data_IF_194244879543
#
_entry.id   IF_194244879543
#
_cell.length_a   1.000
_cell.length_b   1.000
_cell.length_c   1.000
_cell.angle_alpha   90.00
_cell.angle_beta   90.00
_cell.angle_gamma   90.00
#
_symmetry.space_group_name_H-M   'P 1'
#
loop_
_entity.id
_entity.type
_entity.pdbx_description
1 polymer ?
#
# COMPACT_ATOMS: atom_id res chain seq x y z
N UNK A 1 16.43 -14.07 -6.78
CA UNK A 1 16.59 -13.73 -5.89
C UNK A 1 15.25 -12.43 -5.44
N UNK A 2 13.75 -13.22 -5.33
CA UNK A 2 12.90 -12.62 -5.22
C UNK A 2 12.91 -10.96 -3.55
N UNK A 3 12.86 -9.82 -4.00
CA UNK A 3 12.37 -8.80 -3.70
C UNK A 3 10.66 -9.39 -2.60
N UNK A 4 11.25 -9.49 -1.42
CA UNK A 4 9.80 -9.23 -0.39
C UNK A 4 9.75 -8.03 -0.14
N UNK A 5 8.10 -7.30 -0.09
CA UNK A 5 7.98 -6.71 0.55
C UNK A 5 8.37 -6.61 2.37
N UNK A 6 8.29 -8.23 2.64
CA UNK A 6 8.59 -7.88 4.17
C UNK A 6 10.02 -8.57 4.42
N UNK A 7 11.57 -8.20 2.83
CA UNK A 7 12.90 -8.53 3.19
C UNK A 7 12.86 -7.18 3.85
N UNK A 8 13.69 -7.25 4.77
CA UNK A 8 14.39 -6.06 5.64
C UNK A 8 15.68 -5.71 5.11
N UNK A 9 16.43 -6.47 4.45
CA UNK A 9 17.51 -6.12 3.47
C UNK A 9 17.37 -5.26 1.89
N UNK A 10 16.07 -5.73 1.78
CA UNK A 10 15.66 -4.35 0.64
C UNK A 10 15.61 -2.74 1.07
N UNK A 11 16.09 -2.39 -0.15
CA UNK A 11 16.62 -1.35 -0.33
C UNK A 11 14.81 -0.06 -0.62
N UNK A 12 14.44 -1.07 -1.81
CA UNK A 12 12.67 -1.29 -1.97
C UNK A 12 11.65 -0.69 -0.74
N UNK A 13 11.64 -2.65 0.15
CA UNK A 13 10.73 -2.98 0.73
C UNK A 13 10.97 -1.71 2.16
N UNK A 14 12.49 -1.23 2.63
CA UNK A 14 12.62 0.09 3.37
C UNK A 14 11.75 1.50 2.69
N UNK A 15 12.08 1.95 1.61
CA UNK A 15 11.37 2.54 0.98
C UNK A 15 10.19 2.92 1.32
N UNK A 16 9.46 1.47 1.00
CA UNK A 16 7.86 1.41 0.99
C UNK A 16 7.40 1.63 2.21
N UNK A 17 7.94 0.75 3.60
CA UNK A 17 8.06 0.90 4.85
C UNK A 17 7.83 1.98 5.56
N UNK A 18 8.93 3.38 4.81
CA UNK A 18 9.29 4.53 5.06
C UNK A 18 7.43 5.46 4.73
N UNK A 19 7.44 4.87 3.62
CA UNK A 19 6.23 5.74 2.69
C UNK A 19 4.75 5.57 3.89
N UNK A 20 4.45 4.42 3.59
CA UNK A 20 3.56 3.75 4.40
C UNK A 20 3.41 4.23 6.00
N UNK A 21 5.12 4.90 6.91
CA UNK A 21 5.02 5.31 7.93
C UNK A 21 4.45 6.45 8.03
N UNK A 22 4.73 7.37 6.72
CA UNK A 22 4.28 8.84 6.68
C UNK A 22 2.72 8.90 6.57
N UNK A 23 2.38 7.75 5.24
CA UNK A 23 1.03 7.92 5.34
C UNK A 23 0.32 7.35 6.58
N UNK A 24 0.52 6.91 7.68
CA UNK A 24 0.24 6.62 8.83
C UNK A 24 0.41 7.57 9.62
N UNK A 25 1.30 8.63 9.85
CA UNK A 25 1.53 9.84 10.36
C UNK A 25 0.12 11.07 9.93
N UNK A 26 0.54 11.59 8.72
CA UNK A 26 -0.65 12.06 8.51
C UNK A 26 -2.43 11.93 8.69
N UNK A 27 -2.52 10.31 8.51
CA UNK A 27 -3.88 9.88 8.78
C UNK A 27 -4.61 10.01 9.91
N UNK A 28 -3.47 9.73 10.91
CA UNK A 28 -3.73 10.64 12.31
C UNK A 28 -3.57 11.97 12.70
N UNK A 29 -2.68 12.66 12.01
CA UNK A 29 -2.88 13.91 12.65
C UNK A 29 -4.17 14.81 12.42
N UNK A 30 -4.61 15.64 12.99
CA UNK A 30 -6.02 16.80 13.38
C UNK A 30 -5.64 17.38 12.07
N UNK A 31 -5.98 17.95 11.06
CA UNK A 31 -6.21 18.85 10.62
C UNK A 31 -6.75 20.18 11.20
N UNK A 32 -6.09 21.35 11.10
CA UNK A 32 -6.39 22.33 11.45
C UNK A 32 -7.43 22.83 10.37
N UNK A 33 -7.47 22.37 8.97
CA UNK A 33 -8.77 23.09 8.01
C UNK A 33 -9.83 22.23 8.35
N UNK A 34 -9.74 21.07 9.10
CA UNK A 34 -11.14 20.77 9.60
C UNK A 34 -11.82 21.32 10.80
N UNK A 35 -11.13 22.29 11.47
CA UNK A 35 -11.25 22.78 12.81
C UNK A 35 -11.63 24.26 11.94
N UNK A 36 -10.99 24.55 11.82
CA UNK A 36 -11.27 26.09 11.01
C UNK A 36 -11.16 26.06 9.74
N UNK A 37 -12.81 26.44 9.16
CA UNK A 37 -13.58 26.41 7.93
C UNK A 37 -12.72 27.75 6.88
N UNK A 38 -12.48 28.56 7.70
CA UNK A 38 -11.29 29.92 6.91
C UNK A 38 -9.57 29.50 6.64
N UNK A 39 -9.42 28.52 7.47
CA UNK A 39 -8.22 28.32 6.87
C UNK A 39 -8.21 27.35 5.63
N UNK A 40 -9.20 26.45 5.28
CA UNK A 40 -9.17 25.53 4.40
C UNK A 40 -8.94 25.66 2.91
N UNK A 41 -8.50 26.93 2.67
CA UNK A 41 -7.85 26.85 1.31
C UNK A 41 -6.10 27.61 1.70
N UNK A 42 -5.85 27.92 2.91
CA UNK A 42 -4.43 27.35 3.11
C UNK A 42 -4.29 25.82 3.72
N UNK A 43 -3.66 25.13 2.90
CA UNK A 43 -3.19 24.43 3.16
C UNK A 43 -1.80 24.33 4.67
N UNK A 44 -2.03 24.62 5.32
CA UNK A 44 -0.94 25.15 6.60
C UNK A 44 -0.23 24.48 6.86
N UNK A 45 -0.78 22.81 7.10
CA UNK A 45 -0.11 22.36 7.81
C UNK A 45 0.80 20.96 6.51
N UNK A 46 0.17 21.12 5.47
CA UNK A 46 1.04 20.52 4.06
C UNK A 46 0.02 19.13 3.88
N UNK A 47 -0.24 18.74 4.62
CA UNK A 47 -0.91 17.19 5.58
C UNK A 47 -1.31 16.82 3.94
N UNK A 48 -2.18 17.75 2.99
CA UNK A 48 -2.88 17.10 1.90
C UNK A 48 -1.38 16.45 0.82
N UNK A 49 -0.41 17.58 0.41
CA UNK A 49 0.69 17.28 0.00
C UNK A 49 2.03 16.74 0.27
N UNK A 50 1.85 15.92 1.63
CA UNK A 50 2.37 15.17 2.39
C UNK A 50 2.01 13.34 1.88
N UNK A 51 0.52 13.76 2.30
CA UNK A 51 -0.22 12.46 2.27
C UNK A 51 -0.31 11.77 0.59
N UNK A 52 -0.18 12.76 -0.34
CA UNK A 52 -0.06 12.32 -1.80
C UNK A 52 1.32 12.15 -2.53
N UNK A 53 2.42 12.54 -1.65
CA UNK A 53 3.61 12.38 -2.31
C UNK A 53 4.30 10.74 -1.52
N UNK A 54 3.53 10.55 -0.19
CA UNK A 54 4.37 9.56 0.66
C UNK A 54 2.85 8.01 -0.17
N UNK A 55 1.67 8.73 -0.27
CA UNK A 55 0.82 7.37 -1.10
C UNK A 55 1.42 7.05 -2.54
N UNK A 56 2.01 8.17 -3.21
CA UNK A 56 2.48 8.40 -4.37
C UNK A 56 3.70 7.36 -4.50
N UNK A 57 4.63 7.53 -3.59
CA UNK A 57 5.80 6.47 -3.27
C UNK A 57 5.75 5.23 -3.57
N UNK A 58 4.82 4.96 -2.34
CA UNK A 58 4.32 3.69 -1.96
C UNK A 58 3.46 2.71 -3.12
N UNK A 59 2.83 3.43 -3.46
CA UNK A 59 2.13 2.88 -4.71
C UNK A 59 2.92 2.52 -6.34
N UNK A 60 4.13 3.44 -6.65
CA UNK A 60 4.95 3.47 -7.24
C UNK A 60 6.09 2.15 -6.68
N UNK A 61 6.77 2.00 -5.56
CA UNK A 61 7.11 0.69 -5.16
C UNK A 61 6.27 -0.46 -5.04
N UNK A 62 4.79 -0.25 -4.66
CA UNK A 62 3.75 -1.58 -4.81
C UNK A 62 3.97 -2.00 -6.39
N UNK A 63 3.71 -1.48 -7.25
CA UNK A 63 3.69 -1.68 -8.94
C UNK A 63 5.53 -2.52 -9.03
N UNK A 64 6.24 -1.88 -8.33
CA UNK A 64 7.21 -2.44 -9.02
C UNK A 64 7.54 -4.01 -9.01
N UNK A 65 7.13 -4.26 -7.05
CA UNK A 65 7.27 -5.59 -6.80
C UNK A 65 6.06 -6.56 -7.55
N UNK A 66 4.50 -5.66 -8.27
CA UNK A 66 4.27 -6.75 -8.80
C UNK A 66 4.39 -7.41 -10.22
N UNK A 67 5.21 -6.45 -10.73
CA UNK A 67 5.75 -6.41 -12.00
C UNK A 67 6.88 -7.66 -11.78
N UNK A 68 8.03 -7.58 -10.60
CA UNK A 68 9.05 -8.39 -10.27
C UNK A 68 7.53 -9.92 -10.72
N UNK A 69 6.89 -9.93 -9.44
CA UNK A 69 6.57 -11.32 -9.55
C UNK A 69 5.71 -12.06 -10.76
N UNK A 70 4.62 -11.15 -11.36
CA UNK A 70 4.61 -11.32 -12.50
C UNK A 70 5.41 -12.01 -13.58
N UNK A 71 6.79 -11.38 -13.12
CA UNK A 71 7.55 -11.71 -14.17
C UNK A 71 8.08 -13.21 -13.83
N UNK A 72 8.09 -13.34 -12.23
CA UNK A 72 8.57 -14.93 -12.30
C UNK A 72 7.72 -15.92 -12.37
N UNK A 73 6.48 -15.62 -12.54
CA UNK A 73 5.28 -16.30 -12.33
C UNK A 73 5.47 -17.09 -13.87
N UNK A 74 5.38 -15.79 -15.22
CA UNK A 74 5.81 -16.42 -16.37
C UNK A 74 6.72 -17.26 -16.49
N UNK A 75 8.18 -17.19 -15.72
CA UNK A 75 9.18 -18.38 -15.78
C UNK A 75 8.58 -19.66 -15.25
N UNK A 76 7.47 -19.83 -14.65
CA UNK A 76 7.16 -20.96 -14.12
C UNK A 76 8.10 -21.31 -12.77
N UNK A 77 8.69 -20.88 -12.35
CA UNK A 77 9.66 -20.33 -10.92
C UNK A 77 8.71 -19.97 -9.62
N UNK A 78 7.08 -21.25 -9.78
CA UNK A 78 6.23 -21.08 -8.44
C UNK A 78 6.33 -22.30 -7.49
N UNK A 79 6.73 -21.98 -6.59
CA UNK A 79 6.73 -23.37 -5.40
C UNK A 79 6.01 -22.26 -3.81
N UNK A 80 5.90 -20.97 -3.96
CA UNK A 80 5.10 -20.46 -3.09
C UNK A 80 4.39 -19.44 -3.48
N UNK A 81 3.09 -19.72 -2.55
CA UNK A 81 1.96 -19.20 -2.48
C UNK A 81 1.81 -17.83 -1.51
N UNK A 82 2.51 -16.26 -1.48
CA UNK A 82 2.23 -15.87 -0.76
C UNK A 82 0.88 -14.68 -1.02
N UNK A 83 0.61 -13.95 -0.12
CA UNK A 83 -0.43 -12.25 0.19
C UNK A 83 -0.58 -11.98 -1.61
N UNK A 84 0.56 -11.81 -2.31
CA UNK A 84 0.49 -11.20 -3.65
C UNK A 84 -0.40 -12.24 -4.93
N UNK A 85 0.14 -13.16 -4.40
CA UNK A 85 0.11 -14.32 -5.39
C UNK A 85 -1.89 -14.72 -4.75
N UNK A 86 -2.25 -14.65 -3.76
CA UNK A 86 -3.99 -14.58 -3.56
C UNK A 86 -4.73 -13.54 -4.05
N UNK A 87 -3.61 -12.25 -4.16
CA UNK A 87 -4.68 -11.01 -4.33
C UNK A 87 -4.74 -11.32 -6.11
N UNK A 88 -3.41 -11.55 -7.01
CA UNK A 88 -3.66 -11.62 -7.98
C UNK A 88 -5.00 -12.79 -9.10
N UNK A 89 -4.93 -14.27 -7.65
CA UNK A 89 -5.52 -14.89 -8.44
C UNK A 89 -7.07 -14.62 -7.77
N UNK A 90 -7.71 -13.52 -7.26
CA UNK A 90 -8.83 -13.06 -6.67
C UNK A 90 -9.35 -13.34 -7.98
N UNK A 91 -10.24 -14.34 -8.41
CA UNK A 91 -11.21 -14.12 -9.50
C UNK A 91 -12.70 -14.10 -8.50
N UNK A 92 -13.73 -12.74 -9.16
CA UNK A 92 -15.38 -12.91 -8.85
C UNK A 92 -15.82 -14.50 -8.77
N UNK A 93 -16.59 -13.96 -7.30
CA UNK A 93 -17.35 -15.09 -7.02
C UNK A 93 -18.69 -15.37 -7.68
N UNK A 94 -18.67 -14.57 -8.71
CA UNK A 94 -20.48 -14.05 -9.54
C UNK A 94 -19.77 -14.40 -10.72
N UNK A 95 -20.83 -14.92 -11.30
CA UNK A 95 -21.40 -15.25 -13.02
C UNK A 95 -21.16 -13.81 -13.81
N UNK A 96 -20.87 -12.53 -13.29
CA UNK A 96 -20.92 -11.71 -14.25
C UNK A 96 -20.08 -10.68 -13.38
N UNK A 97 -18.51 -11.10 -13.41
CA UNK A 97 -18.13 -10.04 -12.86
C UNK A 97 -16.66 -9.80 -13.57
N UNK A 98 -16.13 -8.96 -14.23
CA UNK A 98 -14.43 -9.02 -14.29
C UNK A 98 -13.88 -9.59 -13.32
N UNK A 99 -13.14 -10.95 -14.06
CA UNK A 99 -12.75 -12.17 -13.50
C UNK A 99 -11.17 -11.33 -12.47
N UNK A 100 -10.66 -10.86 -12.62
CA UNK A 100 -9.19 -10.23 -11.66
C UNK A 100 -9.66 -9.10 -10.97
N UNK A 101 -8.78 -8.33 -10.15
CA UNK A 101 -8.46 -7.70 -9.25
C UNK A 101 -7.28 -6.74 -10.18
N UNK A 102 -7.95 -5.63 -10.75
CA UNK A 102 -6.96 -4.42 -11.43
C UNK A 102 -5.82 -4.48 -10.40
N UNK A 103 -4.50 -3.89 -11.07
CA UNK A 103 -3.09 -3.70 -10.66
C UNK A 103 -3.53 -2.48 -9.83
N UNK A 104 -4.10 -1.48 -10.12
CA UNK A 104 -4.91 -0.60 -8.89
C UNK A 104 -5.37 -0.55 -7.96
N UNK A 105 -6.43 -1.75 -7.83
CA UNK A 105 -7.05 -2.17 -6.95
C UNK A 105 -6.29 -2.63 -5.66
N UNK A 106 -5.32 -3.81 -6.41
CA UNK A 106 -4.63 -4.70 -5.34
C UNK A 106 -3.11 -4.08 -4.92
N UNK A 107 -2.83 -2.62 -5.71
CA UNK A 107 -1.98 -1.74 -4.65
C UNK A 107 -2.77 -1.02 -3.68
N UNK A 108 -3.84 -0.66 -3.79
CA UNK A 108 -4.85 0.12 -2.60
C UNK A 108 -5.06 -1.23 -1.49
N UNK A 109 -5.36 -2.61 -1.82
CA UNK A 109 -5.70 -3.39 -0.60
C UNK A 109 -3.91 -3.80 0.16
N UNK A 110 -3.01 -3.68 -0.76
CA UNK A 110 -1.86 -3.58 0.22
C UNK A 110 -1.57 -2.74 1.08
N UNK A 111 -1.92 -0.99 0.52
CA UNK A 111 -1.61 -0.32 1.15
C UNK A 111 -2.74 0.03 2.77
N UNK A 112 -3.80 -0.35 2.31
CA UNK A 112 -5.15 -0.35 2.95
C UNK A 112 -4.85 -1.61 4.50
N UNK A 113 -4.16 -2.82 4.24
CA UNK A 113 -3.80 -4.06 4.96
C UNK A 113 -3.03 -3.60 5.67
N UNK A 114 -1.72 -2.98 5.39
CA UNK A 114 -0.69 -2.30 5.85
C UNK A 114 -1.14 -1.33 6.53
N UNK A 115 -1.77 -0.36 6.83
CA UNK A 115 -2.47 0.49 7.39
C UNK A 115 -3.34 0.09 8.61
N UNK A 116 -3.94 -1.12 8.19
CA UNK A 116 -4.79 -1.70 9.35
C UNK A 116 -4.25 -2.39 10.14
N UNK A 117 -3.30 -3.51 9.73
CA UNK A 117 -2.25 -4.36 10.48
C UNK A 117 -1.48 -3.35 11.35
N UNK A 118 -0.96 -1.94 11.36
CA UNK A 118 -0.13 -1.10 11.99
C UNK A 118 -1.46 -0.80 12.92
N UNK A 119 -1.98 0.02 12.42
CA UNK A 119 -2.87 0.58 13.53
C UNK A 119 -3.84 -0.56 14.69
N UNK A 120 -4.00 -2.28 14.42
CA UNK A 120 -4.13 -2.87 14.88
C UNK A 120 -3.07 -3.30 15.97
N UNK A 121 -1.59 -3.26 15.41
CA UNK A 121 -0.22 -3.18 16.59
C UNK A 121 -0.54 -2.19 17.02
N UNK A 122 -0.76 -1.43 17.05
CA UNK A 122 -0.44 0.45 17.62
C UNK A 122 -1.46 0.16 18.69
N UNK A 123 -2.68 -0.42 18.65
CA UNK A 123 -4.04 0.02 19.47
C UNK A 123 -3.87 -1.80 20.65
N UNK A 124 -3.51 -3.08 20.10
CA UNK A 124 -3.49 -3.96 20.65
C UNK A 124 -2.22 -4.33 21.39
N UNK A 125 -1.47 -4.20 20.76
CA UNK A 125 0.43 -3.99 21.33
C UNK A 125 0.33 -5.82 22.08
N UNK A 126 1.59 -5.96 20.78
CA UNK A 126 2.30 -7.46 20.92
C UNK A 126 3.35 -7.17 22.19
#
# INVERSE_FOLDING_TARGET
MSKDLADPDSKEASEFFNAMMGIMEWSGTANVSDIFPFLRRFDLQKLRKKMVRDMGKAMEIASIFLKEREGERKKGEEERKDLLDVLIEVEGIGKDEPAKLSEHQIKVLIVVSCKISYLAFSIFGA
#
